data_IF_044178164454
#
_entry.id   IF_044178164454
#
_cell.length_a   1.000
_cell.length_b   1.000
_cell.length_c   1.000
_cell.angle_alpha   90.00
_cell.angle_beta   90.00
_cell.angle_gamma   90.00
#
_symmetry.space_group_name_H-M   'P 1'
#
loop_
_entity.id
_entity.type
_entity.pdbx_description
1 polymer ?
#
# COMPACT_ATOMS: atom_id res chain seq x y z
N UNK A 1 -11.60 20.38 -19.93
CA UNK A 1 -11.54 19.08 -19.07
C UNK A 1 -9.97 19.42 -17.98
N UNK A 2 -9.72 19.10 -16.50
CA UNK A 2 -9.13 19.83 -15.84
C UNK A 2 -7.46 18.51 -16.09
N UNK A 3 -6.80 19.30 -16.06
CA UNK A 3 -5.65 18.79 -16.49
C UNK A 3 -5.05 17.95 -14.99
N UNK A 4 -3.82 16.91 -15.73
CA UNK A 4 -3.40 15.73 -14.40
C UNK A 4 -2.54 16.96 -13.19
N UNK A 5 -2.00 18.61 -14.03
CA UNK A 5 -1.67 19.31 -13.28
C UNK A 5 -2.37 20.29 -12.06
N UNK A 6 -3.66 19.90 -11.90
CA UNK A 6 -4.84 20.58 -11.40
C UNK A 6 -5.24 19.97 -10.00
N UNK A 7 -4.21 18.84 -9.68
CA UNK A 7 -4.73 17.84 -8.62
C UNK A 7 -4.20 18.83 -7.21
N UNK A 8 -4.50 18.67 -6.47
CA UNK A 8 -3.92 19.44 -4.75
C UNK A 8 -2.57 18.90 -4.94
N UNK A 9 -2.40 17.25 -5.13
CA UNK A 9 -1.21 16.63 -4.48
C UNK A 9 0.01 17.36 -5.20
N UNK A 10 -0.26 17.83 -6.65
CA UNK A 10 0.72 18.50 -7.52
C UNK A 10 0.86 20.02 -6.98
N UNK A 11 -0.18 20.75 -6.84
CA UNK A 11 -0.21 21.85 -6.32
C UNK A 11 0.63 22.29 -4.79
N UNK A 12 0.49 21.52 -3.93
CA UNK A 12 1.05 21.23 -2.84
C UNK A 12 2.60 21.04 -3.00
N UNK A 13 2.83 20.05 -4.00
CA UNK A 13 4.34 19.69 -3.72
C UNK A 13 5.20 20.52 -4.71
N UNK A 14 4.41 21.46 -5.53
CA UNK A 14 4.95 22.73 -6.49
C UNK A 14 5.22 24.17 -5.26
N UNK A 15 4.60 24.24 -4.07
CA UNK A 15 4.17 25.14 -3.31
C UNK A 15 5.52 25.11 -2.16
N UNK A 16 5.23 23.92 -1.89
CA UNK A 16 6.50 23.14 -0.68
C UNK A 16 7.93 23.00 -1.13
N UNK A 17 7.99 22.91 -2.34
CA UNK A 17 9.14 23.44 -2.72
C UNK A 17 10.24 24.90 -2.45
N UNK A 18 9.33 25.12 -2.13
CA UNK A 18 9.50 26.92 -1.41
C UNK A 18 9.70 27.11 -0.57
N UNK A 19 9.79 25.41 1.00
CA UNK A 19 9.87 25.86 1.96
C UNK A 19 8.91 27.23 2.90
N UNK A 20 7.52 27.27 2.46
CA UNK A 20 6.56 27.97 3.40
C UNK A 20 6.48 27.53 4.65
N UNK A 21 6.31 29.06 5.27
CA UNK A 21 5.88 29.03 6.44
C UNK A 21 4.75 28.88 7.05
N UNK A 22 4.03 28.73 5.88
CA UNK A 22 2.92 28.02 5.97
C UNK A 22 1.84 28.26 4.58
N UNK A 23 0.63 27.65 4.62
CA UNK A 23 -0.01 27.69 3.15
C UNK A 23 -1.48 28.25 3.26
N UNK A 24 -1.89 29.09 2.36
CA UNK A 24 -3.25 29.46 2.44
C UNK A 24 -4.15 28.56 1.26
N UNK A 25 -5.13 28.20 1.09
CA UNK A 25 -5.71 28.37 0.03
C UNK A 25 -7.27 28.61 -0.15
N UNK A 26 -7.17 29.45 -1.26
CA UNK A 26 -8.91 30.19 -1.49
C UNK A 26 -8.91 29.28 -2.65
N UNK A 27 -10.44 29.10 -2.29
CA UNK A 27 -10.85 28.68 -3.80
C UNK A 27 -11.53 30.04 -4.91
N UNK A 28 -11.51 29.76 -5.30
CA UNK A 28 -12.05 31.14 -6.75
C UNK A 28 -13.74 31.41 -6.32
N UNK A 29 -14.31 32.42 -6.54
CA UNK A 29 -15.62 31.95 -6.38
C UNK A 29 -16.36 31.75 -7.88
N UNK A 30 -17.32 31.12 -7.64
CA UNK A 30 -18.12 29.98 -8.32
C UNK A 30 -17.32 28.85 -8.35
N UNK A 31 -16.59 28.14 -7.75
CA UNK A 31 -15.81 27.24 -7.91
C UNK A 31 -17.15 26.30 -7.83
N UNK A 32 -17.10 25.15 -9.27
CA UNK A 32 -18.44 24.32 -8.94
C UNK A 32 -17.72 22.85 -8.27
N UNK A 33 -17.33 23.06 -6.83
CA UNK A 33 -16.95 21.70 -6.02
C UNK A 33 -17.55 22.08 -5.09
N UNK A 34 -18.14 20.95 -4.32
CA UNK A 34 -19.29 20.80 -2.85
C UNK A 34 -18.00 20.81 -1.68
N UNK A 35 -16.59 21.00 -1.77
CA UNK A 35 -15.62 21.14 -1.00
C UNK A 35 -15.43 22.45 -1.20
N UNK A 36 -15.75 23.11 -2.12
CA UNK A 36 -15.46 24.99 -2.06
C UNK A 36 -15.40 25.47 -0.69
N UNK A 37 -16.43 25.22 0.02
CA UNK A 37 -16.03 25.76 1.55
C UNK A 37 -15.60 24.93 2.94
N UNK A 38 -15.07 23.99 2.51
CA UNK A 38 -14.62 22.95 3.79
C UNK A 38 -12.83 22.92 3.84
N UNK A 39 -12.23 23.05 4.81
CA UNK A 39 -10.67 22.27 5.28
C UNK A 39 -11.07 20.58 4.72
N UNK A 40 -9.75 20.82 3.37
CA UNK A 40 -9.76 19.26 3.20
C UNK A 40 -9.39 18.39 4.36
N UNK A 41 -10.03 17.24 4.58
CA UNK A 41 -9.99 16.18 5.30
C UNK A 41 -9.08 15.06 4.07
N UNK A 42 -7.81 14.84 4.62
CA UNK A 42 -7.10 13.42 3.83
C UNK A 42 -6.17 13.01 4.71
N UNK A 43 -7.29 11.43 4.37
CA UNK A 43 -6.40 10.52 5.16
C UNK A 43 -4.58 10.27 4.37
N UNK A 44 -4.32 10.80 3.50
CA UNK A 44 -3.24 11.00 2.78
C UNK A 44 -2.80 11.78 3.54
N UNK A 45 -1.26 12.30 4.06
CA UNK A 45 -0.88 13.47 4.40
C UNK A 45 -0.19 13.71 3.26
N UNK A 46 -0.35 15.35 2.41
CA UNK A 46 -0.46 15.57 1.45
C UNK A 46 0.92 16.73 1.97
N UNK A 47 1.57 17.17 3.15
CA UNK A 47 2.47 18.19 3.32
C UNK A 47 3.06 17.66 4.95
N UNK A 48 4.49 17.40 5.30
CA UNK A 48 5.00 17.04 6.30
C UNK A 48 5.10 18.63 6.93
N UNK A 49 4.92 19.35 7.84
CA UNK A 49 4.90 20.11 9.15
C UNK A 49 4.55 21.54 8.32
N UNK A 50 3.77 21.89 7.15
CA UNK A 50 3.07 23.03 7.03
C UNK A 50 2.11 23.46 7.52
N UNK A 51 1.45 24.12 8.08
CA UNK A 51 0.08 24.51 8.40
C UNK A 51 -0.71 24.52 7.09
N UNK A 52 -1.44 24.54 6.85
CA UNK A 52 -2.61 24.77 5.55
C UNK A 52 -3.89 24.97 6.55
N UNK A 53 -4.04 26.47 5.70
CA UNK A 53 -5.72 27.44 5.92
C UNK A 53 -6.01 27.79 5.18
N UNK A 54 -7.55 27.85 5.17
CA UNK A 54 -8.36 28.35 3.94
C UNK A 54 -8.87 29.57 4.34
N UNK A 55 -8.94 30.30 3.40
CA UNK A 55 -9.74 31.57 3.46
C UNK A 55 -10.20 32.05 2.36
N UNK A 56 -11.67 32.71 2.62
CA UNK A 56 -12.74 33.02 1.69
C UNK A 56 -12.05 33.90 0.41
N UNK A 57 -12.31 33.91 -0.61
CA UNK A 57 -12.22 34.99 -1.48
C UNK A 57 -12.05 36.29 -1.28
N UNK A 58 -12.95 36.86 -0.71
CA UNK A 58 -13.54 38.14 0.03
C UNK A 58 -11.92 38.71 0.42
N UNK A 59 -11.77 37.93 1.93
CA UNK A 59 -10.13 38.06 2.61
C UNK A 59 -9.26 37.87 1.68
N UNK A 60 -9.33 36.96 0.90
CA UNK A 60 -7.68 36.64 -0.01
C UNK A 60 -7.51 38.07 -0.71
N UNK A 61 -9.02 39.13 -1.36
CA UNK A 61 -8.73 39.76 -1.95
C UNK A 61 -8.24 40.81 -1.53
N UNK A 62 -9.04 40.93 -0.34
CA UNK A 62 -8.29 42.37 0.77
C UNK A 62 -6.65 41.88 1.25
N UNK A 63 -6.33 40.75 1.41
CA UNK A 63 -5.05 40.67 1.76
C UNK A 63 -4.12 41.05 0.85
N UNK A 64 -4.42 40.15 -0.94
CA UNK A 64 -3.42 40.67 -2.01
C UNK A 64 -3.79 41.91 -2.60
N UNK A 65 -4.64 42.63 -2.37
CA UNK A 65 -4.80 44.00 -3.19
C UNK A 65 -3.86 45.11 -1.97
N UNK A 66 -3.44 44.47 -0.42
CA UNK A 66 -2.93 45.25 0.16
C UNK A 66 -1.32 45.59 0.00
N UNK A 67 -0.74 44.66 -1.40
CA UNK A 67 0.44 44.28 -1.20
C UNK A 67 1.07 45.11 -2.11
N UNK A 68 0.42 45.14 -3.67
CA UNK A 68 0.85 45.68 -4.68
C UNK A 68 0.16 46.85 -5.44
N UNK A 69 -0.82 47.77 -4.68
CA UNK A 69 -1.05 48.60 -4.76
C UNK A 69 -1.93 49.06 -5.81
N UNK A 70 -2.45 47.96 -6.62
CA UNK A 70 -3.44 47.67 -7.87
C UNK A 70 -4.65 46.64 -7.11
N UNK A 71 -5.88 46.65 -7.26
CA UNK A 71 -7.18 46.12 -6.49
C UNK A 71 -7.15 44.99 -8.00
N UNK A 72 -7.42 44.14 -7.41
CA UNK A 72 -7.94 42.75 -8.60
C UNK A 72 -8.67 41.80 -7.82
N UNK A 73 -9.45 41.00 -8.06
CA UNK A 73 -10.28 39.85 -7.62
C UNK A 73 -9.43 38.43 -7.99
N UNK A 74 -10.18 37.49 -7.11
CA UNK A 74 -9.45 36.51 -6.85
C UNK A 74 -9.95 35.56 -8.37
N UNK A 75 -10.84 35.83 -9.30
CA UNK A 75 -11.01 35.75 -10.71
C UNK A 75 -9.62 36.12 -11.77
N UNK A 76 -9.42 37.82 -11.49
CA UNK A 76 -8.19 38.22 -11.80
C UNK A 76 -6.90 37.36 -11.85
N UNK A 77 -6.64 37.30 -10.78
CA UNK A 77 -5.44 36.43 -10.23
C UNK A 77 -5.57 35.09 -10.70
N UNK A 78 -6.46 34.20 -10.57
CA UNK A 78 -6.44 33.05 -11.43
C UNK A 78 -6.53 33.22 -12.59
N UNK A 79 -6.94 33.80 -13.51
CA UNK A 79 -6.63 34.66 -15.04
C UNK A 79 -5.20 34.46 -15.23
N UNK A 80 -4.70 35.29 -14.86
CA UNK A 80 -3.19 35.65 -14.74
C UNK A 80 -2.76 34.15 -14.62
N UNK A 81 -2.76 33.88 -13.64
CA UNK A 81 -2.29 32.39 -13.16
C UNK A 81 -2.38 31.43 -14.32
N UNK A 82 -3.76 31.72 -15.39
CA UNK A 82 -4.14 29.92 -16.36
C UNK A 82 -3.23 30.75 -17.42
N UNK A 83 -3.03 32.21 -17.54
CA UNK A 83 -2.41 32.49 -18.99
C UNK A 83 -0.86 32.55 -18.94
N UNK A 84 -0.14 31.97 -17.79
CA UNK A 84 1.24 31.73 -17.73
C UNK A 84 1.77 33.29 -17.10
N UNK A 85 1.39 34.08 -17.60
CA UNK A 85 1.54 35.33 -16.78
C UNK A 85 2.01 35.39 -15.52
N UNK A 86 1.20 34.61 -14.46
CA UNK A 86 1.18 34.02 -13.49
C UNK A 86 2.57 33.50 -12.68
N UNK A 87 2.98 34.21 -11.80
CA UNK A 87 4.36 33.71 -11.14
C UNK A 87 4.53 33.71 -9.35
N UNK A 88 5.29 34.33 -8.92
CA UNK A 88 5.44 34.48 -7.86
C UNK A 88 5.35 36.37 -7.60
N UNK A 89 4.92 36.66 -6.38
CA UNK A 89 4.45 38.16 -6.20
C UNK A 89 4.96 38.17 -4.92
N UNK A 90 5.98 39.52 -4.67
CA UNK A 90 5.80 39.79 -3.11
C UNK A 90 4.93 40.42 -2.80
N UNK A 91 4.27 40.37 -1.84
CA UNK A 91 3.37 41.50 -1.32
C UNK A 91 4.20 41.81 0.14
N UNK A 92 4.64 43.29 -0.35
CA UNK A 92 5.57 44.24 0.56
C UNK A 92 3.82 44.67 1.77
N UNK A 93 4.71 44.65 2.77
CA UNK A 93 4.31 45.45 4.11
C UNK A 93 3.21 44.58 4.84
N UNK A 94 2.96 43.17 3.80
CA UNK A 94 1.68 42.75 4.52
C UNK A 94 2.38 41.45 5.79
N UNK A 95 1.90 41.16 6.61
CA UNK A 95 2.25 40.53 8.06
C UNK A 95 0.58 39.46 8.16
N UNK A 96 1.22 38.43 7.87
CA UNK A 96 0.32 37.45 8.08
C UNK A 96 0.00 36.67 9.29
N UNK A 97 -0.65 36.31 10.59
CA UNK A 97 -0.75 35.46 11.61
C UNK A 97 -1.41 34.50 11.82
N UNK A 98 -1.15 33.28 11.36
CA UNK A 98 -1.55 32.43 11.61
C UNK A 98 -1.68 31.41 12.91
N UNK A 99 -2.98 31.14 13.46
CA UNK A 99 -3.34 30.02 14.58
C UNK A 99 -4.13 28.85 14.26
N UNK A 100 -3.09 27.72 14.71
CA UNK A 100 -4.28 26.41 14.76
C UNK A 100 -4.00 25.16 15.43
N UNK A 101 -4.45 24.77 16.17
CA UNK A 101 -4.28 23.66 17.23
C UNK A 101 -4.36 22.41 16.53
N UNK A 102 -3.73 21.83 15.94
CA UNK A 102 -3.43 19.83 15.74
C UNK A 102 -3.87 19.18 17.24
N UNK A 103 -5.18 18.73 17.37
CA UNK A 103 -5.04 17.73 17.84
C UNK A 103 -4.58 16.06 17.69
N UNK A 104 -3.95 15.38 18.41
CA UNK A 104 -3.32 13.92 17.96
C UNK A 104 -4.12 13.06 18.57
N UNK A 105 -5.25 12.37 18.04
CA UNK A 105 -5.90 11.25 19.18
C UNK A 105 -5.31 9.64 18.62
N UNK A 106 -4.68 9.02 19.70
CA UNK A 106 -4.20 8.13 19.69
C UNK A 106 -5.38 7.20 19.51
N UNK A 107 -5.77 6.23 18.03
CA UNK A 107 -6.52 4.96 18.74
C UNK A 107 -5.47 3.63 18.74
N UNK A 108 -6.07 2.48 18.95
CA UNK A 108 -5.31 1.01 19.70
C UNK A 108 -6.48 0.44 18.21
N UNK A 109 -5.77 -0.46 18.17
CA UNK A 109 -6.01 -1.39 17.21
C UNK A 109 -5.29 -2.75 17.52
N UNK A 110 -6.37 -3.86 17.17
CA UNK A 110 -6.28 -5.23 18.21
C UNK A 110 -6.16 -6.35 17.17
N UNK A 111 -5.09 -6.80 16.59
CA UNK A 111 -5.26 -8.09 16.21
C UNK A 111 -5.25 -9.13 16.95
N UNK A 112 -6.19 -9.97 16.19
CA UNK A 112 -6.77 -11.35 16.94
C UNK A 112 -5.91 -12.44 16.31
N UNK A 113 -5.47 -13.35 17.23
CA UNK A 113 -4.73 -14.68 16.71
C UNK A 113 -5.33 -16.01 17.51
N UNK A 114 -5.45 -17.19 16.78
CA UNK A 114 -5.51 -18.62 16.84
C UNK A 114 -4.55 -19.14 16.66
N UNK A 115 -4.46 -20.15 17.17
CA UNK A 115 -3.15 -21.29 17.16
C UNK A 115 -3.95 -23.01 16.77
N UNK A 116 -3.45 -23.43 15.66
CA UNK A 116 -3.41 -24.90 15.72
C UNK A 116 -2.29 -25.72 16.21
N UNK A 117 -2.15 -26.34 16.67
CA UNK A 117 -1.01 -26.80 17.23
C UNK A 117 -0.82 -27.95 16.32
N UNK A 118 0.09 -28.33 15.45
CA UNK A 118 0.76 -28.81 15.09
C UNK A 118 1.74 -30.00 15.60
N UNK A 119 2.12 -30.84 15.37
CA UNK A 119 3.06 -32.43 15.78
C UNK A 119 4.08 -32.79 15.13
N UNK A 120 5.23 -33.24 16.15
CA UNK A 120 6.19 -34.15 15.00
C UNK A 120 7.34 -33.15 14.46
N UNK A 121 8.27 -34.04 13.59
CA UNK A 121 9.60 -32.99 13.39
C UNK A 121 9.99 -31.50 13.13
N UNK A 122 8.07 -31.65 12.22
CA UNK A 122 7.96 -30.11 11.86
C UNK A 122 7.47 -28.94 12.81
N UNK A 123 7.30 -29.36 13.74
CA UNK A 123 5.88 -28.80 14.59
C UNK A 123 6.84 -26.97 14.86
N UNK A 124 7.89 -26.98 14.72
CA UNK A 124 8.52 -25.75 15.18
C UNK A 124 8.82 -24.78 13.92
N UNK A 125 8.30 -25.19 12.58
CA UNK A 125 7.91 -24.52 11.60
C UNK A 125 6.25 -24.38 11.55
N UNK A 126 5.51 -23.11 10.77
CA UNK A 126 4.61 -22.78 11.02
C UNK A 126 4.05 -22.26 9.68
N UNK A 127 2.96 -21.96 9.24
CA UNK A 127 2.07 -21.04 8.07
C UNK A 127 1.25 -20.14 8.77
N UNK A 128 0.97 -19.19 8.20
CA UNK A 128 0.41 -17.78 9.14
C UNK A 128 -1.07 -18.10 7.69
N UNK A 129 -2.47 -17.68 8.12
CA UNK A 129 -3.60 -17.24 7.32
C UNK A 129 -4.01 -16.42 7.82
N UNK A 130 -4.21 -15.55 7.21
CA UNK A 130 -4.70 -14.17 7.44
C UNK A 130 -5.71 -13.26 6.41
N UNK A 131 -6.58 -12.32 6.84
CA UNK A 131 -7.51 -11.42 6.50
C UNK A 131 -7.89 -10.30 7.46
N UNK A 132 -7.91 -8.93 7.28
CA UNK A 132 -8.21 -8.01 7.98
C UNK A 132 -9.77 -7.84 8.58
N UNK A 133 -9.71 -7.39 9.70
CA UNK A 133 -11.45 -7.64 10.18
C UNK A 133 -11.84 -5.67 10.45
N UNK A 134 -10.53 -4.90 9.87
CA UNK A 134 -11.55 -3.23 9.97
C UNK A 134 -11.91 -3.04 8.87
N UNK A 135 -12.67 -2.32 8.70
CA UNK A 135 -13.09 -1.73 7.30
C UNK A 135 -13.80 0.17 7.98
N UNK A 136 -13.61 0.89 7.24
CA UNK A 136 -14.22 2.34 7.12
C UNK A 136 -15.56 2.79 7.98
N UNK A 137 -16.19 1.82 8.51
CA UNK A 137 -16.69 2.51 9.79
C UNK A 137 -18.02 3.29 9.30
N UNK A 138 -17.96 5.05 9.52
CA UNK A 138 -19.16 6.16 8.93
C UNK A 138 -18.32 6.89 7.62
N UNK A 139 -17.02 5.70 7.08
CA UNK A 139 -16.66 6.40 5.70
C UNK A 139 -15.55 7.62 5.68
N UNK A 140 -15.39 8.03 7.25
CA UNK A 140 -14.52 9.54 7.27
C UNK A 140 -13.25 9.30 6.76
N UNK A 141 -13.01 8.26 5.88
CA UNK A 141 -11.65 7.85 5.46
C UNK A 141 -11.95 6.93 4.26
N UNK A 142 -10.91 6.71 3.35
CA UNK A 142 -10.76 5.33 2.33
C UNK A 142 -12.61 5.46 0.90
N UNK A 143 -13.34 6.03 1.30
CA UNK A 143 -14.53 5.74 0.79
C UNK A 143 -14.19 6.28 -0.92
N UNK A 144 -14.94 5.32 -1.84
CA UNK A 144 -14.99 5.54 -2.86
C UNK A 144 -15.96 6.45 -2.90
N UNK A 145 -17.12 6.77 -2.35
CA UNK A 145 -18.47 7.79 -2.56
C UNK A 145 -17.43 8.97 -2.42
N UNK A 146 -16.53 9.80 -1.85
CA UNK A 146 -16.41 10.63 -1.44
C UNK A 146 -17.12 11.72 -0.71
N UNK A 147 -17.08 13.06 -0.37
CA UNK A 147 -17.83 13.29 0.39
C UNK A 147 -19.26 13.23 0.96
N UNK A 148 -19.93 12.03 -0.57
CA UNK A 148 -21.45 11.43 -0.12
C UNK A 148 -21.06 10.32 0.81
N UNK A 149 -20.22 9.40 0.91
CA UNK A 149 -19.37 8.68 1.67
C UNK A 149 -19.59 8.82 3.20
N UNK A 150 -19.18 10.03 3.58
CA UNK A 150 -18.71 10.43 4.73
C UNK A 150 -20.14 10.45 5.70
N UNK A 151 -19.69 9.83 6.59
CA UNK A 151 -21.19 10.18 7.91
C UNK A 151 -22.40 8.79 7.63
N UNK A 152 -22.13 8.25 6.32
CA UNK A 152 -22.79 6.83 6.23
C UNK A 152 -21.98 5.48 6.87
N UNK A 153 -22.82 4.63 7.41
CA UNK A 153 -22.16 3.03 7.46
C UNK A 153 -21.55 2.58 6.21
N UNK A 154 -20.61 2.34 6.43
CA UNK A 154 -19.71 1.32 5.48
C UNK A 154 -19.68 -0.45 6.07
N UNK A 155 -20.36 -1.06 5.40
CA UNK A 155 -20.33 -2.59 5.91
C UNK A 155 -19.41 -3.41 5.84
N UNK A 156 -18.30 -3.40 4.63
CA UNK A 156 -17.74 -4.12 4.67
C UNK A 156 -17.94 -5.86 4.35
N UNK A 157 -18.53 -6.12 3.69
CA UNK A 157 -19.60 -7.27 3.38
C UNK A 157 -18.54 -8.23 2.44
N UNK A 158 -17.85 -7.49 1.31
CA UNK A 158 -16.71 -8.24 0.64
C UNK A 158 -15.27 -7.80 1.45
N UNK A 159 -15.39 -6.81 1.54
CA UNK A 159 -14.19 -5.97 2.35
C UNK A 159 -14.31 -5.25 3.56
N UNK A 160 -13.81 -6.33 4.88
CA UNK A 160 -12.86 -7.55 4.64
C UNK A 160 -13.70 -8.45 5.59
N UNK A 161 -15.28 -9.08 5.66
CA UNK A 161 -15.66 -9.86 6.24
C UNK A 161 -15.73 -10.73 5.73
N UNK A 162 -16.12 -11.08 3.90
CA UNK A 162 -15.60 -12.32 3.08
C UNK A 162 -14.40 -12.92 3.66
N UNK A 163 -12.83 -11.69 3.56
CA UNK A 163 -12.33 -12.73 4.32
C UNK A 163 -12.27 -12.88 5.73
N UNK A 164 -12.80 -12.65 6.53
CA UNK A 164 -12.62 -12.96 7.96
C UNK A 164 -13.56 -13.81 8.18
N UNK A 165 -14.88 -14.25 7.22
CA UNK A 165 -15.54 -15.54 7.29
C UNK A 165 -14.77 -16.45 6.97
N UNK A 166 -13.85 -16.89 5.77
CA UNK A 166 -12.96 -17.70 5.37
C UNK A 166 -12.07 -17.77 6.67
N UNK A 167 -11.20 -17.07 7.31
CA UNK A 167 -10.73 -17.19 8.38
C UNK A 167 -11.54 -18.34 9.20
N UNK A 168 -12.50 -18.37 9.64
CA UNK A 168 -13.64 -18.84 10.68
C UNK A 168 -13.20 -20.23 10.07
N UNK A 169 -14.06 -20.36 8.98
CA UNK A 169 -14.35 -21.99 8.45
C UNK A 169 -12.91 -22.70 7.91
N UNK A 170 -11.69 -21.60 8.01
CA UNK A 170 -10.55 -22.83 7.91
C UNK A 170 -9.96 -23.11 9.37
N UNK A 171 -10.08 -22.32 10.52
CA UNK A 171 -10.14 -22.39 11.49
C UNK A 171 -10.57 -24.64 12.09
N UNK A 172 -11.84 -24.09 11.85
CA UNK A 172 -13.18 -25.09 12.45
C UNK A 172 -12.44 -26.39 11.36
N UNK A 173 -11.96 -26.22 9.99
CA UNK A 173 -11.77 -27.48 8.94
C UNK A 173 -10.48 -27.79 8.91
N UNK A 174 -9.64 -26.77 9.24
CA UNK A 174 -8.20 -27.07 9.66
C UNK A 174 -7.95 -28.10 10.57
N UNK A 175 -8.57 -27.55 11.57
CA UNK A 175 -8.66 -28.39 13.20
C UNK A 175 -9.46 -30.08 12.83
N UNK A 176 -10.47 -30.12 12.13
CA UNK A 176 -10.71 -31.15 12.17
C UNK A 176 -9.84 -31.99 11.51
N UNK A 177 -8.97 -31.41 10.16
CA UNK A 177 -7.81 -32.28 9.30
C UNK A 177 -6.65 -32.51 10.45
N UNK A 178 -6.34 -31.71 11.32
CA UNK A 178 -5.62 -32.29 12.05
C UNK A 178 -6.23 -33.00 13.06
N UNK A 179 -7.17 -33.36 13.64
CA UNK A 179 -7.61 -34.38 14.59
C UNK A 179 -7.46 -35.66 13.75
N UNK A 180 -8.18 -36.11 12.26
CA UNK A 180 -8.11 -37.10 11.91
C UNK A 180 -7.06 -36.98 10.55
N UNK A 181 -6.03 -36.45 11.17
CA UNK A 181 -4.64 -36.74 10.57
C UNK A 181 -3.97 -38.45 10.96
N UNK A 182 -3.25 -39.22 10.61
CA UNK A 182 -2.38 -40.48 11.13
C UNK A 182 -1.55 -39.17 12.52
N UNK A 183 -1.29 -40.30 13.60
CA UNK A 183 -0.76 -39.73 15.14
C UNK A 183 0.70 -39.32 14.92
N UNK A 184 1.23 -40.53 13.82
CA UNK A 184 2.53 -40.50 13.22
C UNK A 184 3.24 -39.01 12.06
N UNK A 185 1.78 -39.00 11.31
CA UNK A 185 2.07 -37.91 10.67
C UNK A 185 2.56 -36.28 10.85
N UNK A 186 3.91 -35.93 10.53
CA UNK A 186 4.28 -34.46 10.85
C UNK A 186 3.13 -33.64 10.49
N UNK A 187 2.81 -32.23 11.17
CA UNK A 187 2.50 -31.10 10.77
C UNK A 187 2.95 -29.99 11.43
N UNK A 188 2.56 -28.97 10.57
CA UNK A 188 3.54 -27.47 11.41
C UNK A 188 2.52 -26.88 12.04
N UNK A 189 2.95 -25.81 12.94
CA UNK A 189 1.93 -24.86 13.35
C UNK A 189 0.95 -24.06 12.41
N UNK A 190 -0.32 -24.02 12.97
CA UNK A 190 -1.13 -23.25 11.90
C UNK A 190 -1.60 -21.50 12.35
N UNK A 191 -1.10 -20.51 12.40
CA UNK A 191 -1.43 -19.47 13.21
C UNK A 191 -2.89 -18.87 12.23
N UNK A 192 -4.17 -18.48 12.99
CA UNK A 192 -4.95 -18.04 12.25
C UNK A 192 -5.17 -16.40 13.10
N UNK A 193 -5.17 -15.39 11.60
CA UNK A 193 -4.80 -14.12 12.03
C UNK A 193 -5.97 -13.45 11.68
N UNK A 194 -6.67 -12.26 12.44
CA UNK A 194 -7.61 -11.15 12.06
C UNK A 194 -6.16 -9.73 12.23
N UNK A 195 -6.08 -9.08 11.27
CA UNK A 195 -5.38 -8.40 11.48
C UNK A 195 -6.30 -6.79 11.49
N UNK A 196 -6.06 -5.93 12.17
CA UNK A 196 -6.22 -4.68 12.52
C UNK A 196 -5.41 -3.28 11.74
N UNK A 197 -6.30 -2.19 11.23
CA UNK A 197 -5.77 -1.03 10.62
C UNK A 197 -5.32 -1.43 9.72
N UNK A 198 -5.44 -2.32 8.39
CA UNK A 198 -5.43 -2.50 7.37
C UNK A 198 -5.98 -1.46 6.50
N UNK A 199 -7.07 -1.01 6.12
CA UNK A 199 -7.51 0.23 5.89
C UNK A 199 -7.08 1.81 5.55
N UNK A 200 -6.22 1.61 6.91
CA UNK A 200 -5.58 3.15 7.60
C UNK A 200 -3.74 2.59 6.90
N UNK A 201 -3.62 1.78 6.53
CA UNK A 201 -2.09 1.68 6.07
C UNK A 201 -1.44 0.11 6.40
N UNK A 202 -2.17 -1.17 6.66
CA UNK A 202 -1.31 -2.02 6.85
C UNK A 202 -0.96 -2.02 8.38
N UNK A 203 -2.05 -1.23 9.29
CA UNK A 203 -1.32 -1.10 10.84
C UNK A 203 -0.69 -2.41 11.29
N UNK A 204 -2.05 -3.59 11.63
CA UNK A 204 -1.80 -4.97 12.05
C UNK A 204 -0.77 -5.97 11.82
N UNK A 205 -0.73 -6.13 9.94
CA UNK A 205 0.24 -6.93 9.95
C UNK A 205 1.41 -6.36 10.14
N UNK A 206 1.45 -4.92 9.61
CA UNK A 206 2.87 -4.59 10.06
C UNK A 206 3.75 -4.58 11.34
N UNK A 207 2.66 -4.39 11.84
CA UNK A 207 2.90 -4.85 13.78
C UNK A 207 3.49 -6.07 14.09
N UNK A 208 2.54 -7.11 13.51
CA UNK A 208 2.99 -8.75 13.07
C UNK A 208 4.23 -8.82 12.71
N UNK A 209 4.74 -8.61 11.98
CA UNK A 209 5.78 -9.15 10.92
C UNK A 209 7.02 -8.71 11.70
N UNK A 210 6.97 -7.51 12.40
CA UNK A 210 7.98 -6.97 13.37
C UNK A 210 7.90 -7.36 15.07
N UNK A 211 6.83 -7.94 15.43
CA UNK A 211 6.79 -8.63 16.91
C UNK A 211 5.97 -10.01 16.78
N UNK A 212 6.70 -11.09 15.76
CA UNK A 212 5.62 -12.12 15.07
C UNK A 212 5.20 -13.04 16.52
N UNK A 213 4.83 -13.31 16.55
CA UNK A 213 4.48 -14.71 18.03
C UNK A 213 5.40 -16.20 17.89
N UNK A 214 5.85 -16.45 16.61
CA UNK A 214 6.86 -17.30 16.29
C UNK A 214 8.02 -16.19 15.38
N UNK A 215 9.05 -17.10 15.59
CA UNK A 215 10.46 -16.27 15.20
C UNK A 215 10.10 -16.50 13.39
N UNK A 216 10.44 -15.38 12.59
CA UNK A 216 9.69 -15.57 11.27
C UNK A 216 10.50 -16.13 10.48
N UNK A 217 11.73 -16.59 10.69
CA UNK A 217 12.40 -17.66 10.13
C UNK A 217 11.75 -18.48 9.79
N UNK A 218 11.04 -19.29 11.23
CA UNK A 218 10.58 -20.38 11.02
C UNK A 218 8.89 -20.34 9.88
N UNK A 219 8.66 -19.20 9.83
CA UNK A 219 7.08 -19.00 9.21
C UNK A 219 7.99 -19.69 7.14
N UNK A 220 7.04 -20.79 7.14
CA UNK A 220 6.59 -21.25 5.99
C UNK A 220 5.94 -20.77 5.02
N UNK A 221 4.59 -20.26 5.28
CA UNK A 221 3.89 -20.12 4.30
C UNK A 221 2.70 -18.92 4.90
N UNK A 222 2.67 -18.00 4.31
CA UNK A 222 1.31 -16.95 4.40
C UNK A 222 0.15 -16.80 3.54
N UNK A 223 -0.62 -16.90 3.88
CA UNK A 223 -1.88 -17.01 2.93
C UNK A 223 -2.78 -16.06 3.46
N UNK A 224 -3.47 -15.11 2.15
CA UNK A 224 -4.39 -13.84 2.67
C UNK A 224 -5.23 -13.76 2.04
N UNK A 225 -6.33 -13.51 2.43
CA UNK A 225 -7.78 -13.31 2.16
C UNK A 225 -8.13 -11.80 2.01
N UNK A 226 -8.52 -11.27 1.12
CA UNK A 226 -9.07 -9.62 0.72
C UNK A 226 -10.42 -10.01 -0.29
N UNK A 227 -11.62 -9.96 0.40
CA UNK A 227 -12.83 -9.67 -0.90
C UNK A 227 -12.83 -10.84 -1.64
N UNK A 228 -13.20 -12.08 -1.07
CA UNK A 228 -13.41 -13.29 -1.68
C UNK A 228 -15.22 -13.42 -1.81
N UNK A 229 -15.30 -12.81 -1.38
CA UNK A 229 -17.21 -13.20 -1.16
C UNK A 229 -18.04 -12.55 -2.61
N UNK A 230 -17.28 -11.92 -4.01
CA UNK A 230 -17.92 -11.16 -4.95
C UNK A 230 -17.49 -11.93 -6.19
N UNK A 231 -17.31 -13.37 -5.81
CA UNK A 231 -17.24 -13.77 -6.98
C UNK A 231 -18.17 -14.36 -8.24
N UNK A 232 -18.30 -13.13 -9.74
CA UNK A 232 -19.16 -12.90 -10.06
C UNK A 232 -19.61 -14.43 -11.26
N UNK A 233 -20.35 -14.26 -12.19
CA UNK A 233 -20.86 -15.01 -13.46
C UNK A 233 -19.73 -15.84 -14.18
N UNK A 234 -18.06 -15.68 -13.63
CA UNK A 234 -16.99 -16.52 -14.64
C UNK A 234 -17.00 -17.05 -13.28
N UNK A 235 -16.97 -17.21 -12.25
CA UNK A 235 -16.41 -17.89 -11.26
C UNK A 235 -15.15 -17.64 -10.68
N UNK A 236 -14.32 -16.66 -11.59
CA UNK A 236 -12.67 -15.95 -11.17
C UNK A 236 -12.80 -16.08 -9.65
N UNK A 237 -11.42 -16.34 -9.53
CA UNK A 237 -10.93 -15.61 -7.97
C UNK A 237 -9.28 -15.63 -8.83
N UNK A 238 -9.02 -14.55 -8.04
CA UNK A 238 -7.09 -14.39 -8.46
C UNK A 238 -6.69 -14.67 -7.36
N UNK A 239 -5.49 -15.73 -7.52
CA UNK A 239 -4.54 -16.32 -7.11
C UNK A 239 -3.52 -15.24 -7.43
N UNK A 240 -2.73 -14.82 -5.91
CA UNK A 240 -1.52 -14.43 -6.22
C UNK A 240 -0.14 -14.20 -5.65
N UNK A 241 1.03 -14.12 -6.22
CA UNK A 241 2.43 -14.74 -5.43
C UNK A 241 2.83 -15.77 -5.41
N UNK A 242 2.34 -17.11 -5.94
CA UNK A 242 2.29 -18.28 -6.56
C UNK A 242 4.27 -18.46 -6.81
N UNK A 243 4.52 -17.37 -7.62
CA UNK A 243 6.11 -17.58 -7.88
C UNK A 243 6.74 -16.93 -6.53
N UNK A 244 6.80 -16.61 -5.41
CA UNK A 244 7.36 -16.01 -4.31
C UNK A 244 8.16 -17.50 -3.62
N UNK A 245 7.60 -18.67 -3.74
CA UNK A 245 8.13 -19.89 -3.15
C UNK A 245 8.77 -20.88 -3.94
N UNK A 246 9.94 -21.01 -4.35
CA UNK A 246 10.50 -22.30 -5.03
C UNK A 246 9.55 -23.44 -5.28
N UNK A 247 9.34 -23.62 -6.47
CA UNK A 247 8.09 -24.48 -7.30
C UNK A 247 6.98 -24.41 -6.93
N UNK A 248 6.36 -23.24 -6.38
CA UNK A 248 5.07 -22.90 -5.62
C UNK A 248 4.13 -23.26 -6.79
N UNK A 249 4.35 -22.82 -7.80
CA UNK A 249 3.66 -22.30 -8.98
C UNK A 249 3.33 -24.22 -9.33
N UNK A 250 3.63 -24.59 -9.43
CA UNK A 250 3.67 -26.45 -10.55
C UNK A 250 2.93 -27.63 -8.67
N UNK A 251 3.46 -26.78 -7.03
CA UNK A 251 2.96 -27.30 -6.56
C UNK A 251 1.42 -27.25 -6.10
N UNK A 252 0.98 -25.93 -6.22
CA UNK A 252 -0.68 -25.30 -6.54
C UNK A 252 -1.51 -25.49 -7.56
N UNK A 253 -0.68 -26.31 -8.95
CA UNK A 253 -1.46 -25.62 -9.97
C UNK A 253 -2.92 -26.90 -10.08
N UNK A 254 -2.40 -28.45 -9.33
CA UNK A 254 -3.05 -29.50 -9.31
C UNK A 254 -4.37 -29.40 -8.41
N UNK A 255 -4.48 -28.72 -7.16
CA UNK A 255 -5.38 -27.99 -6.66
C UNK A 255 -6.15 -27.49 -7.40
N UNK A 256 -5.69 -26.27 -8.10
CA UNK A 256 -6.34 -25.18 -8.70
C UNK A 256 -7.38 -26.26 -10.29
N UNK A 257 -6.69 -26.46 -10.75
CA UNK A 257 -7.04 -27.72 -11.23
C UNK A 257 -8.15 -28.67 -10.90
N UNK A 258 -8.06 -28.93 -9.65
CA UNK A 258 -9.47 -29.62 -9.32
C UNK A 258 -10.14 -28.29 -8.71
N UNK A 259 -10.56 -27.38 -8.64
CA UNK A 259 -10.89 -26.53 -8.38
C UNK A 259 -12.93 -26.28 -9.07
N UNK A 260 -14.03 -25.99 -8.75
CA UNK A 260 -14.75 -25.39 -9.59
C UNK A 260 -14.84 -23.86 -9.84
N UNK A 261 -13.62 -23.12 -9.33
CA UNK A 261 -13.46 -21.73 -9.69
C UNK A 261 -12.67 -21.65 -10.75
N UNK A 262 -12.57 -20.80 -11.32
CA UNK A 262 -11.55 -20.52 -12.61
C UNK A 262 -10.38 -19.39 -12.13
N UNK A 263 -9.59 -20.35 -11.65
CA UNK A 263 -8.39 -19.52 -10.98
C UNK A 263 -7.64 -18.58 -11.73
N UNK A 264 -7.45 -17.42 -11.63
CA UNK A 264 -6.63 -15.87 -12.22
C UNK A 264 -5.35 -16.36 -11.60
N UNK A 265 -4.19 -16.89 -11.82
CA UNK A 265 -3.09 -17.09 -11.15
C UNK A 265 -1.96 -15.96 -11.64
N UNK A 266 -1.29 -15.25 -10.87
CA UNK A 266 -0.55 -14.16 -11.36
C UNK A 266 1.30 -14.71 -10.12
N UNK A 267 2.01 -15.09 -10.87
CA UNK A 267 3.18 -15.19 -9.56
C UNK A 267 4.02 -14.21 -9.40
N UNK A 268 3.67 -13.00 -9.34
CA UNK A 268 4.02 -11.82 -8.88
C UNK A 268 3.15 -11.42 -8.13
N UNK A 269 2.97 -11.06 -6.97
CA UNK A 269 2.19 -10.42 -6.19
C UNK A 269 2.78 -8.65 -5.88
N UNK A 270 1.91 -8.00 -5.95
CA UNK A 270 2.18 -6.46 -6.12
C UNK A 270 1.27 -6.17 -4.52
N UNK A 271 1.87 -5.30 -3.63
CA UNK A 271 0.74 -4.67 -2.29
C UNK A 271 -0.53 -4.55 -2.75
N UNK A 272 -0.79 -4.11 -1.58
CA UNK A 272 -2.44 -3.74 -1.58
C UNK A 272 -3.40 -4.65 -0.81
N UNK A 273 -2.66 -5.02 0.56
CA UNK A 273 -3.50 -6.06 1.41
C UNK A 273 -2.25 -6.69 2.12
N UNK A 274 -2.47 -7.09 3.47
CA UNK A 274 -1.54 -7.59 4.74
C UNK A 274 -0.49 -8.36 3.90
N UNK A 275 -0.84 -9.62 3.25
CA UNK A 275 0.20 -9.92 2.39
C UNK A 275 1.76 -9.30 2.17
N UNK A 276 1.69 -8.05 1.58
CA UNK A 276 2.73 -7.12 1.38
C UNK A 276 3.92 -7.22 2.30
N UNK A 277 3.36 -7.15 3.78
CA UNK A 277 4.34 -7.15 4.81
C UNK A 277 4.97 -7.81 4.85
N UNK A 278 4.37 -9.38 4.95
CA UNK A 278 4.81 -10.40 4.52
C UNK A 278 5.65 -10.67 3.78
N UNK A 279 5.93 -10.39 2.47
CA UNK A 279 6.71 -10.26 1.14
C UNK A 279 7.42 -9.46 1.61
N UNK A 280 7.85 -8.49 2.35
CA UNK A 280 8.96 -7.81 2.02
C UNK A 280 9.47 -7.85 3.54
N UNK A 281 9.63 -9.60 4.07
CA UNK A 281 10.05 -9.83 4.97
C UNK A 281 10.92 -11.07 4.35
N UNK A 282 10.62 -11.26 3.12
CA UNK A 282 11.40 -12.87 2.33
C UNK A 282 10.28 -13.70 2.61
N UNK A 283 9.09 -13.75 2.90
CA UNK A 283 8.12 -15.08 3.16
C UNK A 283 7.62 -15.08 2.11
N UNK A 284 6.93 -16.36 1.80
CA UNK A 284 6.38 -16.91 0.37
C UNK A 284 4.86 -16.61 1.04
N UNK A 285 4.40 -16.07 0.04
CA UNK A 285 2.46 -16.14 -0.30
C UNK A 285 1.80 -16.17 -1.33
N UNK A 286 0.50 -16.55 -0.53
CA UNK A 286 -0.46 -16.60 -1.97
C UNK A 286 -1.50 -15.54 -1.29
N UNK A 287 -2.23 -14.44 -2.45
CA UNK A 287 -2.83 -14.04 -1.62
C UNK A 287 -4.52 -14.14 -2.84
N UNK A 288 -5.14 -14.17 -2.33
CA UNK A 288 -6.72 -14.29 -2.80
C UNK A 288 -7.10 -13.53 -2.99
N UNK A 289 -8.26 -12.94 -3.89
CA UNK A 289 -9.08 -11.56 -4.21
C UNK A 289 -10.03 -12.01 -5.61
N UNK A 290 -11.00 -11.21 -5.47
CA UNK A 290 -12.05 -11.18 -6.63
C UNK A 290 -10.82 -10.67 -7.63
N UNK A 291 -11.37 -11.01 -9.01
CA UNK A 291 -10.56 -10.49 -9.98
C UNK A 291 -10.81 -9.27 -10.24
N UNK A 292 -9.76 -8.53 -10.88
CA UNK A 292 -9.35 -6.57 -11.60
C UNK A 292 -10.40 -6.66 -13.07
N UNK A 293 -10.73 -5.63 -13.00
CA UNK A 293 -10.75 -4.58 -11.85
C UNK A 293 -11.82 -5.09 -10.88
N UNK A 294 -11.44 -4.35 -9.55
CA UNK A 294 -12.10 -4.48 -8.55
C UNK A 294 -14.14 -4.07 -8.78
N UNK A 295 -15.24 -4.44 -8.31
CA UNK A 295 -16.57 -3.84 -8.57
C UNK A 295 -17.16 -2.55 -7.64
N UNK A 296 -17.77 -1.99 -8.46
CA UNK A 296 -17.94 -0.44 -8.07
C UNK A 296 -18.42 0.05 -6.59
N UNK A 297 -18.58 -1.41 -5.37
CA UNK A 297 -19.11 -1.21 -4.45
C UNK A 297 -17.90 -0.72 -3.77
N UNK A 298 -16.86 -1.84 -4.21
CA UNK A 298 -15.45 -1.60 -3.22
C UNK A 298 -15.50 0.32 -2.53
N UNK A 299 -15.42 0.02 -1.14
CA UNK A 299 -15.00 1.15 -0.36
C UNK A 299 -16.38 2.01 -0.10
N UNK A 300 -17.53 1.56 -0.30
CA UNK A 300 -19.03 2.14 -0.32
C UNK A 300 -19.81 1.79 0.67
N UNK A 301 -20.52 2.59 0.68
CA UNK A 301 -22.10 1.61 1.80
C UNK A 301 -22.65 0.97 0.75
N UNK A 302 -22.76 0.87 -0.39
CA UNK A 302 -23.23 -0.41 -0.61
C UNK A 302 -22.59 -1.68 -0.58
N UNK A 303 -21.47 -1.59 -0.39
CA UNK A 303 -20.73 -2.98 -0.16
C UNK A 303 -22.02 -4.01 1.23
N UNK A 304 -22.64 -4.80 0.85
CA UNK A 304 -23.75 -5.46 1.45
C UNK A 304 -23.75 -6.97 1.51
N UNK A 305 -24.00 -7.36 2.64
CA UNK A 305 -24.26 -8.67 2.57
C UNK A 305 -25.11 -8.99 1.45
N UNK A 306 -25.90 -9.08 0.53
CA UNK A 306 -26.90 -9.11 -0.13
C UNK A 306 -25.80 -9.09 -1.82
N UNK A 307 -24.69 -9.03 -1.96
CA UNK A 307 -24.11 -8.87 -3.14
C UNK A 307 -22.95 -10.18 -3.11
N UNK A 308 -23.21 -10.92 -1.85
CA UNK A 308 -22.24 -12.08 -1.69
C UNK A 308 -22.38 -12.45 -2.14
N UNK A 309 -21.60 -13.51 -3.13
CA UNK A 309 -21.48 -15.16 -3.60
C UNK A 309 -21.48 -16.64 -2.41
N UNK A 310 -21.83 -16.42 -1.77
CA UNK A 310 -21.94 -17.04 -0.12
C UNK A 310 -21.05 -18.57 -1.28
N UNK A 311 -21.56 -19.33 -2.23
CA UNK A 311 -21.13 -20.50 -3.04
C UNK A 311 -19.91 -20.55 -3.35
N UNK A 312 -19.51 -19.16 -3.94
CA UNK A 312 -17.90 -18.75 -4.68
C UNK A 312 -16.88 -18.69 -3.21
N UNK A 313 -17.55 -17.95 -2.13
CA UNK A 313 -16.92 -17.96 -1.43
C UNK A 313 -15.84 -19.09 -0.38
N UNK A 314 -17.42 -20.48 -0.34
CA UNK A 314 -16.82 -21.34 0.09
C UNK A 314 -16.18 -22.21 -0.43
N UNK A 315 -16.93 -21.87 -1.90
CA UNK A 315 -15.19 -23.14 -2.95
C UNK A 315 -13.96 -22.63 -2.74
N UNK A 316 -13.95 -21.33 -2.43
CA UNK A 316 -12.52 -20.54 -2.15
C UNK A 316 -11.71 -21.35 -0.86
N UNK A 317 -12.62 -21.35 0.34
CA UNK A 317 -12.46 -21.67 1.63
C UNK A 317 -11.86 -23.36 1.13
N UNK A 318 -12.66 -23.79 0.43
CA UNK A 318 -12.67 -25.43 0.25
C UNK A 318 -11.27 -25.66 -0.78
N UNK A 319 -10.98 -24.63 -1.50
CA UNK A 319 -9.24 -24.58 -2.08
C UNK A 319 -8.61 -24.58 -1.23
N UNK A 320 -8.54 -23.44 -0.36
CA UNK A 320 -6.95 -22.91 0.30
C UNK A 320 -7.32 -24.09 1.94
N UNK A 321 -8.47 -24.75 2.34
CA UNK A 321 -8.11 -25.88 2.78
C UNK A 321 -7.36 -26.63 2.66
N UNK A 322 -7.32 -27.38 1.22
CA UNK A 322 -6.64 -27.97 0.40
C UNK A 322 -5.17 -27.55 0.28
N UNK A 323 -4.98 -26.11 -0.06
CA UNK A 323 -3.75 -25.85 0.10
C UNK A 323 -2.68 -25.78 1.00
N UNK A 324 -3.60 -25.40 2.26
CA UNK A 324 -2.83 -25.07 3.90
C UNK A 324 -2.70 -26.35 4.44
N UNK A 325 -3.65 -27.29 4.06
CA UNK A 325 -3.20 -28.59 4.47
C UNK A 325 -2.15 -29.04 4.13
N UNK A 326 -1.81 -29.30 2.80
CA UNK A 326 -0.62 -29.32 2.01
C UNK A 326 0.38 -28.89 2.16
N UNK A 327 0.49 -27.58 2.79
CA UNK A 327 1.37 -26.91 3.07
C UNK A 327 1.77 -27.39 4.23
N UNK A 328 1.10 -27.28 5.20
CA UNK A 328 1.26 -27.66 6.82
C UNK A 328 1.65 -29.24 6.72
N UNK A 329 1.16 -30.13 5.82
CA UNK A 329 1.38 -31.33 5.97
C UNK A 329 2.85 -31.95 5.13
N UNK A 330 3.35 -30.73 4.06
CA UNK A 330 4.82 -31.27 3.74
C UNK A 330 5.90 -31.19 4.25
N UNK A 331 6.96 -32.23 4.23
CA UNK A 331 8.39 -32.37 5.09
C UNK A 331 9.06 -31.44 5.02
N UNK A 332 9.20 -30.93 3.22
CA UNK A 332 9.81 -29.77 3.00
C UNK A 332 9.27 -28.20 3.12
N UNK A 333 9.67 -27.12 3.50
CA UNK A 333 9.89 -25.74 3.61
C UNK A 333 9.60 -25.31 2.26
N UNK A 334 8.60 -24.24 2.06
CA UNK A 334 8.72 -23.50 0.74
C UNK A 334 9.56 -22.50 1.09
N UNK A 335 10.72 -22.65 -0.02
CA UNK A 335 11.72 -21.43 -0.15
C UNK A 335 11.39 -20.58 -0.53
N UNK A 336 11.47 -19.34 -0.28
CA UNK A 336 10.99 -18.14 -0.73
C UNK A 336 11.97 -17.78 -2.31
N UNK A 337 11.54 -17.56 -2.93
CA UNK A 337 11.86 -17.16 -4.15
C UNK A 337 11.19 -15.64 -5.20
N UNK A 338 12.53 -14.90 -5.50
CA UNK A 338 12.02 -13.91 -6.01
C UNK A 338 11.14 -13.76 -7.55
N UNK A 339 10.27 -13.67 -7.99
CA UNK A 339 9.82 -14.64 -9.70
C UNK A 339 10.69 -13.22 -10.43
N UNK A 340 11.00 -12.07 -10.10
CA UNK A 340 11.82 -11.42 -11.34
C UNK A 340 13.55 -11.39 -11.14
N UNK A 341 14.09 -12.99 -10.77
CA UNK A 341 15.02 -13.33 -10.55
C UNK A 341 15.46 -14.16 -11.40
N UNK A 342 13.93 -15.05 -11.70
CA UNK A 342 14.15 -16.42 -12.66
C UNK A 342 13.33 -16.31 -14.36
N UNK A 343 13.14 -15.33 -14.77
CA UNK A 343 12.50 -14.66 -16.01
C UNK A 343 14.42 -14.42 -16.86
N UNK A 344 14.66 -15.46 -17.14
CA UNK A 344 15.46 -15.54 -18.30
C UNK A 344 14.87 -14.98 -19.51
N UNK A 345 15.85 -13.74 -19.96
CA UNK A 345 15.58 -12.85 -21.16
C UNK A 345 14.62 -13.50 -22.18
N UNK A 346 12.99 -13.36 -22.34
CA UNK A 346 12.65 -13.51 -23.53
C UNK A 346 11.90 -12.30 -23.64
N UNK A 347 11.74 -11.48 -24.53
CA UNK A 347 11.21 -9.90 -25.06
C UNK A 347 9.86 -10.26 -25.43
N UNK A 348 9.40 -9.65 -24.59
CA UNK A 348 7.91 -8.93 -24.97
C UNK A 348 7.61 -8.01 -24.64
N UNK A 349 7.98 -6.45 -25.27
CA UNK A 349 7.38 -5.23 -24.59
C UNK A 349 6.09 -4.94 -25.40
N UNK A 350 5.57 -5.15 -24.22
CA UNK A 350 3.99 -4.63 -23.46
C UNK A 350 4.62 -3.18 -23.55
N UNK A 351 3.54 -2.57 -25.12
CA UNK A 351 3.27 -0.90 -24.58
C UNK A 351 3.43 -0.52 -23.36
N UNK A 352 4.38 0.70 -22.84
CA UNK A 352 4.94 1.19 -21.67
C UNK A 352 3.77 2.66 -21.73
N UNK A 353 3.08 2.61 -20.55
CA UNK A 353 2.02 3.53 -19.99
C UNK A 353 3.32 4.91 -20.16
N UNK A 354 2.97 5.76 -20.84
CA UNK A 354 4.02 6.62 -20.99
C UNK A 354 4.86 8.09 -19.78
N UNK A 355 4.70 7.31 -18.64
CA UNK A 355 5.13 8.29 -17.28
C UNK A 355 5.80 8.09 -16.34
N UNK A 356 6.65 6.43 -16.62
CA UNK A 356 7.20 6.13 -15.61
C UNK A 356 8.80 6.26 -15.76
N UNK A 357 9.46 6.47 -14.84
CA UNK A 357 11.01 6.72 -14.76
C UNK A 357 11.33 5.45 -15.61
N UNK A 358 12.80 5.99 -16.25
CA UNK A 358 13.63 5.19 -16.99
C UNK A 358 14.66 4.66 -16.76
N UNK A 359 14.85 4.68 -15.61
CA UNK A 359 15.38 4.04 -14.38
C UNK A 359 15.39 3.76 -13.07
N UNK A 360 15.52 2.49 -12.28
CA UNK A 360 15.34 2.33 -11.23
C UNK A 360 16.53 2.00 -10.03
N UNK A 361 16.25 2.75 -8.61
CA UNK A 361 16.55 2.13 -7.71
C UNK A 361 16.95 0.59 -7.01
N UNK A 362 15.79 0.18 -7.47
CA UNK A 362 15.49 -1.74 -6.80
C UNK A 362 15.55 -1.92 -5.69
N UNK A 363 15.08 -0.91 -4.94
CA UNK A 363 14.55 -0.99 -3.29
C UNK A 363 12.87 -0.80 -3.01
N UNK A 364 12.16 -1.85 -2.24
CA UNK A 364 11.18 -1.25 -1.67
C UNK A 364 11.41 -0.36 -0.45
N UNK A 365 10.55 0.33 -0.24
CA UNK A 365 11.10 1.55 1.14
C UNK A 365 9.70 1.88 1.75
N UNK A 366 9.77 1.95 3.12
CA UNK A 366 8.54 2.42 3.71
C UNK A 366 8.80 3.70 4.44
N UNK A 367 7.96 4.42 5.16
CA UNK A 367 8.05 6.15 5.75
C UNK A 367 7.67 5.70 7.10
N UNK A 368 8.97 6.03 8.06
CA UNK A 368 8.61 5.50 9.84
C UNK A 368 7.37 6.60 10.17
N UNK A 369 6.69 7.03 11.39
CA UNK A 369 6.45 8.14 11.27
C UNK A 369 7.31 9.07 12.72
N UNK A 370 7.40 10.10 12.21
CA UNK A 370 8.77 10.94 12.85
C UNK A 370 9.61 10.90 12.22
N UNK A 371 10.17 9.95 11.57
CA UNK A 371 11.41 10.12 11.35
C UNK A 371 11.44 9.69 9.58
N UNK A 372 12.51 11.64 9.22
CA UNK A 372 12.47 11.65 7.89
C UNK A 372 13.13 10.56 7.24
N UNK A 373 13.11 10.33 5.76
CA UNK A 373 13.92 9.19 5.22
C UNK A 373 12.87 7.92 4.87
N UNK A 374 13.37 7.67 3.43
CA UNK A 374 12.78 6.08 3.29
C UNK A 374 13.38 4.84 3.64
N UNK A 375 12.72 4.42 4.78
CA UNK A 375 13.76 2.88 5.26
C UNK A 375 13.38 2.06 4.41
N UNK A 376 14.30 1.33 3.94
CA UNK A 376 14.24 0.50 3.01
C UNK A 376 14.46 -0.80 4.01
N UNK A 377 12.90 -1.78 3.12
CA UNK A 377 13.00 -3.00 3.39
C UNK A 377 12.97 -3.87 2.73
N UNK A 378 13.42 -3.53 1.27
CA UNK A 378 13.68 -4.81 0.66
C UNK A 378 14.76 -4.49 -0.56
N UNK A 379 15.69 -4.94 -0.58
CA UNK A 379 16.78 -4.45 -1.85
C UNK A 379 16.57 -5.70 -3.11
N UNK A 380 16.61 -5.43 -4.34
CA UNK A 380 16.64 -6.17 -5.47
C UNK A 380 17.84 -6.86 -5.41
N UNK A 381 18.16 -7.86 -5.70
CA UNK A 381 19.17 -8.22 -6.21
C UNK A 381 19.88 -7.83 -7.34
N UNK A 382 21.09 -7.27 -7.40
CA UNK A 382 21.59 -7.01 -9.07
C UNK A 382 21.02 -5.36 -9.24
N UNK A 383 20.29 -4.68 -8.62
CA UNK A 383 19.85 -3.57 -8.96
C UNK A 383 20.66 -2.48 -8.17
N UNK A 384 20.71 -1.60 -8.84
CA UNK A 384 21.29 -0.09 -8.36
C UNK A 384 21.83 0.23 -6.65
N UNK A 385 20.43 -0.13 -6.19
CA UNK A 385 20.81 -0.29 -4.71
C UNK A 385 21.81 -1.47 -4.25
N UNK A 386 21.81 -2.59 -4.88
CA UNK A 386 22.40 -3.69 -3.90
C UNK A 386 24.11 -3.62 -4.78
N UNK A 387 23.91 -3.20 -6.06
CA UNK A 387 25.75 -2.53 -6.26
C UNK A 387 26.19 -1.94 -5.69
N UNK A 388 25.75 -0.83 -5.41
CA UNK A 388 26.01 0.18 -4.75
C UNK A 388 26.27 0.38 -3.41
N UNK A 389 25.61 -0.81 -2.97
CA UNK A 389 25.94 -1.17 -1.33
C UNK A 389 24.76 -0.69 -0.37
N UNK A 390 23.97 -0.38 -1.35
CA UNK A 390 22.16 0.07 -0.17
C UNK A 390 21.86 -1.54 0.74
N UNK A 391 21.49 -1.54 1.87
CA UNK A 391 21.19 -3.17 2.30
C UNK A 391 19.73 -2.59 3.41
N UNK A 392 18.95 -3.50 3.25
CA UNK A 392 17.85 -3.72 4.39
C UNK A 392 18.14 -3.29 5.37
N UNK A 393 17.07 -2.01 6.11
CA UNK A 393 17.26 -1.39 7.00
C UNK A 393 18.03 0.02 7.48
N UNK A 394 18.81 0.26 5.87
CA UNK A 394 19.47 1.71 5.30
C UNK A 394 17.83 2.20 5.55
N UNK A 395 18.25 4.43 5.51
CA UNK A 395 17.05 4.97 5.46
C UNK A 395 17.46 5.81 4.78
N UNK A 396 17.19 6.08 3.10
CA UNK A 396 17.45 7.08 2.28
C UNK A 396 17.20 7.97 2.81
N UNK A 397 18.23 8.98 3.14
CA UNK A 397 17.84 10.71 3.77
C UNK A 397 18.06 11.66 2.72
N UNK A 398 19.01 11.05 1.54
CA UNK A 398 19.38 12.34 0.40
C UNK A 398 19.87 11.61 -1.03
N UNK A 399 19.59 12.16 -1.71
CA UNK A 399 19.64 12.17 -3.25
C UNK A 399 20.36 13.43 -3.35
N UNK A 400 21.86 13.25 -3.85
CA UNK A 400 22.40 13.97 -4.37
C UNK A 400 22.24 15.51 -3.43
N UNK A 401 22.06 17.00 -3.77
CA UNK A 401 21.97 17.74 -2.77
C UNK A 401 20.32 17.56 -2.11
N UNK A 402 19.07 16.89 -2.84
CA UNK A 402 17.85 16.79 -2.36
C UNK A 402 17.81 15.78 -1.36
N UNK A 403 17.12 16.28 -0.37
CA UNK A 403 16.42 15.65 0.51
C UNK A 403 15.68 14.54 0.09
N UNK A 404 15.70 12.99 0.93
CA UNK A 404 14.79 12.09 0.25
C UNK A 404 13.40 12.40 1.88
N UNK A 405 12.66 12.50 1.20
CA UNK A 405 11.68 12.54 2.70
C UNK A 405 10.42 11.75 2.82
N UNK A 406 9.99 11.54 1.40
CA UNK A 406 9.16 10.44 0.87
C UNK A 406 9.10 10.17 -0.38
N UNK A 407 8.75 8.77 -1.09
CA UNK A 407 8.65 7.72 -1.74
C UNK A 407 8.43 8.78 -2.97
N UNK A 408 7.98 9.77 -3.23
CA UNK A 408 7.21 10.33 -4.25
C UNK A 408 8.66 11.16 -4.60
N UNK A 409 9.36 12.03 -3.47
CA UNK A 409 10.61 12.66 -3.72
C UNK A 409 11.57 11.48 -4.57
N UNK A 410 11.87 10.35 -4.35
CA UNK A 410 12.91 9.46 -4.79
C UNK A 410 12.44 9.11 -6.21
N UNK A 411 11.10 9.17 -6.64
CA UNK A 411 10.49 8.61 -7.92
C UNK A 411 10.67 9.91 -8.95
N UNK A 412 10.55 11.44 -8.42
CA UNK A 412 10.83 12.37 -9.14
C UNK A 412 12.36 12.32 -9.59
N UNK A 413 12.82 12.51 -8.63
CA UNK A 413 14.55 12.49 -8.95
C UNK A 413 14.79 11.21 -9.72
N UNK A 414 14.16 9.69 -9.71
CA UNK A 414 14.42 8.65 -10.99
C UNK A 414 14.31 9.58 -12.02
N UNK A 415 13.02 10.04 -12.18
CA UNK A 415 12.51 10.51 -13.83
C UNK A 415 13.76 11.34 -14.33
N UNK A 416 14.10 12.46 -13.57
CA UNK A 416 15.46 13.01 -14.14
C UNK A 416 16.56 12.55 -14.23
N UNK A 417 16.67 11.15 -14.37
CA UNK A 417 17.64 10.80 -14.85
C UNK A 417 17.31 9.60 -15.85
N UNK A 418 18.87 9.64 -16.51
CA UNK A 418 19.10 8.36 -17.69
C UNK A 418 19.76 7.17 -16.89
N UNK A 419 19.41 5.53 -17.58
CA UNK A 419 20.70 4.68 -17.27
C UNK A 419 21.71 5.02 -17.64
N UNK A 420 22.93 4.94 -16.64
CA UNK A 420 23.99 4.67 -16.55
C UNK A 420 24.73 6.17 -15.67
N UNK A 421 23.47 6.79 -15.15
CA UNK A 421 23.64 8.07 -14.56
C UNK A 421 24.49 7.59 -13.02
N UNK A 422 25.21 8.47 -12.66
CA UNK A 422 25.78 8.19 -11.30
C UNK A 422 25.33 9.44 -10.60
N UNK A 423 24.86 8.91 -8.92
CA UNK A 423 24.33 9.88 -8.18
C UNK A 423 24.68 9.47 -7.17
N UNK A 424 25.00 10.51 -6.28
CA UNK A 424 25.03 10.43 -4.42
C UNK A 424 24.19 9.91 -3.81
N UNK A 425 23.92 9.39 -3.12
CA UNK A 425 22.61 8.86 -1.97
C UNK A 425 23.46 8.59 -0.32
N UNK A 426 22.54 8.96 0.10
CA UNK A 426 22.72 8.95 1.84
C UNK A 426 22.01 8.76 2.22
N UNK A 427 22.19 7.60 3.24
CA UNK A 427 21.41 6.64 4.19
C UNK A 427 21.72 6.93 5.30
N UNK A 428 21.19 6.85 6.11
CA UNK A 428 21.43 6.24 7.63
C UNK A 428 21.91 4.54 7.91
N UNK A 429 22.75 3.90 7.87
CA UNK A 429 23.08 3.11 8.63
C UNK A 429 23.46 2.84 10.46
N UNK A 430 22.74 2.41 11.26
CA UNK A 430 22.87 2.30 12.58
C UNK A 430 22.69 3.37 13.18
N UNK A 431 22.25 4.53 12.71
CA UNK A 431 21.83 5.87 13.04
C UNK A 431 23.37 6.64 12.49
N UNK A 432 23.99 6.10 11.98
CA UNK A 432 25.67 6.77 10.92
C UNK A 432 25.06 7.40 9.36
N UNK A 433 25.28 8.21 9.00
CA UNK A 433 25.59 8.94 7.80
C UNK A 433 26.48 7.84 6.49
N UNK A 434 25.98 7.25 5.95
CA UNK A 434 26.73 6.74 4.88
C UNK A 434 26.29 7.40 3.12
N UNK A 435 27.50 8.05 2.63
CA UNK A 435 27.31 8.25 1.59
C UNK A 435 27.80 7.40 0.42
N UNK A 436 26.84 6.86 -0.50
CA UNK A 436 27.06 5.72 -1.18
C UNK A 436 26.88 6.62 -2.60
N UNK A 437 27.81 6.27 -3.73
CA UNK A 437 27.86 6.47 -5.34
C UNK A 437 27.01 5.23 -6.14
N UNK A 438 25.76 5.56 -6.73
CA UNK A 438 24.93 4.72 -7.42
C UNK A 438 24.94 4.53 -8.66
N UNK A 439 25.08 3.99 -9.48
CA UNK A 439 25.08 4.27 -10.83
C UNK A 439 23.50 3.13 -10.83
N UNK A 440 22.43 4.06 -11.83
CA UNK A 440 21.10 4.06 -12.04
C UNK A 440 21.08 3.39 -12.93
N UNK A 441 20.41 1.84 -13.33
CA UNK A 441 19.75 0.63 -14.17
C UNK A 441 18.65 1.05 -14.88
N UNK A 442 18.97 0.32 -16.13
CA UNK A 442 17.26 0.94 -16.94
C UNK A 442 16.23 -0.27 -15.65
N UNK A 443 15.03 0.84 -16.27
CA UNK A 443 13.94 -0.05 -15.47
C UNK A 443 13.83 -0.95 -16.33
N UNK A 444 13.96 -2.44 -15.46
CA UNK A 444 13.18 -3.53 -16.03
C UNK A 444 14.68 -4.35 -16.86
N UNK A 445 15.34 -3.86 -16.87
CA UNK A 445 16.84 -4.94 -17.18
C UNK A 445 17.05 -5.34 -15.56
#
# INVERSE_FOLDING_TARGET
GWSSRSTFDRKFRAVTKRNPAGIILVNPPGADDRRAGSLFNSAQRMVDNVPVFMMTPEAAEDLLNGGDGEERTIEEWRAMADSGEGGSIDIEDVMVTMMGRRETTRLFGENVLGMIEGRGDIEDEYIVIGAHIDHLGMGDFGSNEGAAGKGKFHPGADDNASGVAALIMLAESLQTAYDEAPEDMPLRDIIIIAFDGEESGLHGSRFYVNNPAQPLEDLNLMINFDMIGRIENDRRLSISGTGTGEGMSEWARPLFEQSPLEIVESEASSGGSDHSEFLSKGVPILFAITPFPLHNDYHTSRDTIDLINFEGGAETVKLFHELAYKAASSPEKMEFSNPRRNRGDSGTVRARPRNMPKVQLGIRSTTDEGEPGLRVVFVTDESSASISGIQVGDRLVRWGENELRDRSVLIDQLRTHEPGDVVEVVVLRDGEEVTLEVELLPRGG
#
